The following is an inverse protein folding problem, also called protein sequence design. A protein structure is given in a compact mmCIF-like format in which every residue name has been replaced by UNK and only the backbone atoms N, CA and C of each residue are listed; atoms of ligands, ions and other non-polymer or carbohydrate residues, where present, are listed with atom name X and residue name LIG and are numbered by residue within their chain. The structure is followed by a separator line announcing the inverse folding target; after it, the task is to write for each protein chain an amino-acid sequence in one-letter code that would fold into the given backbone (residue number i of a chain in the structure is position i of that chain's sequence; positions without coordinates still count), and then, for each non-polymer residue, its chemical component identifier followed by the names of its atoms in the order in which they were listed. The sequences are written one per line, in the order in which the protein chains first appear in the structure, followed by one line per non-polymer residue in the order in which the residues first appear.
data_IF_584885637554
#
_entry.id   IF_584885637554
#
_cell.length_a   1.000
_cell.length_b   1.000
_cell.length_c   1.000
_cell.angle_alpha   90.00
_cell.angle_beta   90.00
_cell.angle_gamma   90.00
#
_symmetry.space_group_name_H-M   'P 1'
#
loop_
_entity.id
_entity.type
_entity.pdbx_description
1 polymer ?
#
# COMPACT_ATOMS: atom_id res chain seq x y z
N UNK A 1 1.66 -21.07 4.03
CA UNK A 1 0.57 -21.81 4.56
C UNK A 1 0.07 -22.00 3.31
N UNK A 2 -0.71 -23.65 3.74
CA UNK A 2 -1.88 -23.91 2.69
C UNK A 2 -2.95 -22.95 2.34
N UNK A 3 -3.30 -23.21 1.16
CA UNK A 3 -4.45 -22.47 0.36
C UNK A 3 -5.93 -22.87 0.98
N UNK A 4 -5.92 -23.09 2.03
CA UNK A 4 -7.52 -23.90 2.48
C UNK A 4 -8.28 -23.10 2.17
N UNK A 5 -9.50 -23.30 1.40
CA UNK A 5 -10.95 -23.18 0.79
C UNK A 5 -10.44 -22.33 -0.12
N UNK A 6 -9.16 -22.02 -1.27
CA UNK A 6 -9.55 -21.58 -2.40
C UNK A 6 -9.69 -22.51 -3.66
N UNK A 7 -10.21 -21.73 -4.61
CA UNK A 7 -10.52 -22.61 -5.81
C UNK A 7 -9.35 -23.05 -6.71
N UNK A 8 -9.39 -23.38 -7.66
CA UNK A 8 -7.87 -23.75 -8.30
C UNK A 8 -7.86 -22.11 -9.54
N UNK A 9 -8.42 -21.60 -9.64
CA UNK A 9 -8.59 -20.36 -10.61
C UNK A 9 -8.56 -19.31 -9.28
N UNK A 10 -8.68 -19.05 -8.67
CA UNK A 10 -8.14 -18.44 -7.45
C UNK A 10 -7.01 -18.49 -6.85
N UNK A 11 -6.45 -19.46 -7.18
CA UNK A 11 -5.29 -20.11 -6.83
C UNK A 11 -3.98 -19.20 -7.67
N UNK A 12 -4.80 -19.57 -9.18
CA UNK A 12 -3.84 -19.22 -10.31
C UNK A 12 -4.30 -17.85 -10.25
N UNK A 13 -4.60 -17.07 -10.12
CA UNK A 13 -4.94 -15.68 -9.83
C UNK A 13 -4.03 -15.17 -8.74
N UNK A 14 -4.01 -15.71 -7.66
CA UNK A 14 -2.62 -15.77 -5.93
C UNK A 14 -1.18 -15.60 -7.03
N UNK A 15 -1.39 -16.75 -7.58
CA UNK A 15 0.60 -16.88 -8.18
C UNK A 15 1.08 -15.97 -9.42
N UNK A 16 -0.23 -15.64 -10.15
CA UNK A 16 -0.22 -14.36 -10.76
C UNK A 16 0.21 -12.82 -10.48
N UNK A 17 -0.34 -12.86 -9.26
CA UNK A 17 0.27 -11.59 -8.00
C UNK A 17 1.31 -11.46 -7.86
N UNK A 18 1.84 -13.17 -7.61
CA UNK A 18 3.13 -13.31 -7.30
C UNK A 18 4.61 -12.92 -8.17
N UNK A 19 3.96 -13.42 -9.47
CA UNK A 19 4.42 -13.20 -10.42
C UNK A 19 5.11 -11.75 -10.92
N UNK A 20 3.74 -11.45 -11.04
CA UNK A 20 3.73 -9.84 -11.60
C UNK A 20 4.25 -9.12 -10.37
N UNK A 21 4.60 -9.21 -9.63
CA UNK A 21 4.58 -8.43 -7.92
C UNK A 21 3.22 -6.97 -7.82
N UNK A 22 2.16 -7.63 -8.74
CA UNK A 22 0.97 -6.45 -8.64
C UNK A 22 1.37 -5.38 -9.80
N UNK A 23 1.87 -6.15 -10.32
CA UNK A 23 2.07 -4.81 -11.90
C UNK A 23 1.94 -5.50 -13.63
N UNK A 24 0.29 -4.53 -13.33
CA UNK A 24 0.01 -5.25 -14.61
C UNK A 24 0.89 -5.33 -16.19
N UNK A 25 1.52 -4.41 -16.30
CA UNK A 25 2.56 -4.29 -16.98
C UNK A 25 3.43 -5.32 -17.44
N UNK A 26 3.51 -5.95 -16.57
CA UNK A 26 4.35 -7.42 -16.38
C UNK A 26 4.11 -8.62 -16.79
N UNK A 27 4.51 -8.79 -17.70
CA UNK A 27 4.33 -10.52 -17.98
C UNK A 27 5.09 -11.43 -17.54
N UNK A 28 4.44 -12.17 -17.51
CA UNK A 28 4.96 -13.53 -17.26
C UNK A 28 4.59 -15.17 -17.97
N UNK A 29 5.26 -16.02 -18.00
CA UNK A 29 5.21 -17.09 -19.20
C UNK A 29 4.09 -18.28 -17.85
N UNK A 30 3.64 -19.05 -19.10
CA UNK A 30 2.56 -20.18 -18.03
C UNK A 30 3.74 -21.22 -17.09
N UNK A 31 4.92 -21.59 -17.05
CA UNK A 31 6.16 -21.94 -16.84
C UNK A 31 6.08 -22.06 -15.39
N UNK A 32 6.29 -20.11 -15.52
CA UNK A 32 6.57 -19.17 -14.22
C UNK A 32 5.40 -19.47 -12.81
N UNK A 33 4.33 -19.16 -13.92
CA UNK A 33 2.54 -18.99 -13.26
C UNK A 33 2.70 -20.28 -12.20
N UNK A 34 2.65 -21.57 -13.35
CA UNK A 34 3.09 -22.90 -12.89
C UNK A 34 3.64 -23.26 -11.24
N UNK A 35 5.05 -22.93 -11.41
CA UNK A 35 5.41 -23.08 -10.49
C UNK A 35 5.58 -22.24 -9.31
N UNK A 36 4.76 -20.64 -9.59
CA UNK A 36 4.65 -20.20 -8.54
C UNK A 36 2.96 -20.63 -7.94
N UNK A 37 2.22 -21.15 -8.66
CA UNK A 37 1.52 -21.84 -8.21
C UNK A 37 1.17 -23.51 -7.19
N UNK A 38 2.13 -23.97 -7.43
CA UNK A 38 2.83 -25.00 -7.52
C UNK A 38 3.74 -25.09 -5.99
N UNK A 39 4.37 -23.75 -6.24
CA UNK A 39 5.20 -23.25 -4.57
C UNK A 39 4.60 -23.05 -3.19
N UNK A 40 3.04 -22.45 -3.80
CA UNK A 40 1.68 -22.12 -3.01
C UNK A 40 1.73 -22.94 -2.35
N UNK A 41 0.86 -24.18 -3.27
CA UNK A 41 0.61 -25.60 -3.19
C UNK A 41 0.54 -26.91 -3.65
N UNK A 42 1.78 -27.50 -3.28
CA UNK A 42 2.11 -28.51 -3.68
C UNK A 42 1.15 -29.63 -4.15
N UNK A 43 0.09 -29.70 -3.06
CA UNK A 43 -0.50 -31.18 -3.26
C UNK A 43 -1.30 -30.68 -4.52
N UNK A 44 -1.71 -29.24 -4.60
CA UNK A 44 -2.39 -29.19 -5.66
C UNK A 44 -2.34 -29.21 -6.69
N UNK A 45 -1.49 -28.95 -7.00
CA UNK A 45 -0.47 -28.08 -8.44
C UNK A 45 0.72 -29.20 -8.45
N UNK A 46 1.00 -30.14 -7.81
CA UNK A 46 1.89 -31.16 -8.27
C UNK A 46 1.02 -32.77 -9.06
N UNK A 47 2.43 -33.28 -9.98
CA UNK A 47 2.37 -34.15 -10.57
C UNK A 47 1.74 -35.13 -9.70
N UNK A 48 0.66 -36.17 -9.79
CA UNK A 48 0.21 -37.28 -9.06
C UNK A 48 1.36 -38.58 -8.70
N UNK A 49 1.57 -38.40 -7.42
CA UNK A 49 2.97 -39.68 -7.02
C UNK A 49 3.84 -38.72 -7.03
N UNK A 50 4.29 -37.25 -8.04
CA UNK A 50 5.44 -36.68 -7.25
C UNK A 50 5.03 -35.56 -6.89
N UNK A 51 3.96 -34.83 -6.14
CA UNK A 51 3.35 -34.02 -5.60
C UNK A 51 4.72 -33.13 -5.55
N UNK A 52 5.17 -33.28 -4.50
CA UNK A 52 6.31 -32.98 -3.46
C UNK A 52 7.22 -31.99 -4.55
N UNK A 53 7.78 -32.88 -5.53
CA UNK A 53 9.16 -32.94 -6.22
C UNK A 53 8.54 -32.40 -7.98
N UNK A 54 7.93 -32.30 -8.26
CA UNK A 54 7.41 -32.06 -10.08
C UNK A 54 5.68 -31.07 -9.95
N UNK A 55 5.98 -30.21 -10.55
CA UNK A 55 4.69 -29.46 -10.96
C UNK A 55 3.85 -30.31 -12.39
N UNK A 56 2.28 -30.05 -12.16
CA UNK A 56 1.46 -30.68 -13.53
C UNK A 56 0.76 -29.79 -14.30
N UNK A 57 1.63 -29.43 -15.26
CA UNK A 57 1.71 -28.50 -16.53
C UNK A 57 0.19 -28.74 -17.15
N UNK A 58 -0.12 -30.08 -16.70
CA UNK A 58 -1.65 -30.07 -17.82
C UNK A 58 -3.04 -29.58 -16.74
N UNK A 59 -2.64 -29.32 -15.27
CA UNK A 59 -3.80 -28.79 -14.63
C UNK A 59 -3.53 -27.52 -14.42
N UNK A 60 -2.76 -26.31 -14.64
CA UNK A 60 -3.08 -24.99 -15.20
C UNK A 60 -3.58 -24.98 -16.69
N UNK A 61 -3.17 -25.57 -17.89
CA UNK A 61 -3.83 -25.54 -18.72
C UNK A 61 -5.27 -25.53 -19.18
N UNK A 62 -5.46 -26.45 -18.32
CA UNK A 62 -7.12 -26.95 -18.02
C UNK A 62 -8.03 -25.41 -17.48
N UNK A 63 -7.25 -24.63 -16.74
CA UNK A 63 -7.75 -23.64 -15.70
C UNK A 63 -7.46 -22.26 -16.51
N UNK A 64 -6.68 -21.85 -17.53
CA UNK A 64 -6.22 -21.16 -17.89
C UNK A 64 -7.43 -20.46 -19.44
N UNK A 65 -7.80 -21.23 -19.29
CA UNK A 65 -8.61 -21.33 -21.11
C UNK A 65 -9.93 -21.91 -20.71
N UNK A 66 -10.69 -21.79 -21.40
CA UNK A 66 -12.03 -22.14 -21.90
C UNK A 66 -12.07 -23.52 -22.28
N UNK A 67 -12.91 -24.50 -21.34
CA UNK A 67 -13.19 -26.09 -21.29
C UNK A 67 -14.60 -25.87 -21.95
N UNK A 68 -15.05 -25.20 -22.85
CA UNK A 68 -16.34 -25.64 -23.32
C UNK A 68 -17.49 -24.75 -22.67
N UNK A 69 -18.86 -24.77 -23.38
CA UNK A 69 -19.98 -24.47 -22.41
C UNK A 69 -20.30 -24.10 -21.48
N UNK A 70 -19.53 -22.70 -20.04
CA UNK A 70 -20.03 -22.81 -18.77
C UNK A 70 -19.09 -22.86 -18.18
N UNK A 71 -17.68 -23.21 -18.82
CA UNK A 71 -16.32 -23.55 -17.86
C UNK A 71 -15.45 -22.32 -18.53
N UNK A 72 -15.63 -21.37 -18.27
CA UNK A 72 -14.58 -20.34 -18.06
C UNK A 72 -13.49 -20.04 -17.37
N UNK A 73 -12.44 -20.28 -18.18
CA UNK A 73 -10.54 -20.32 -17.72
C UNK A 73 -10.38 -18.40 -17.36
N UNK A 74 -9.49 -18.22 -16.34
CA UNK A 74 -9.20 -17.47 -16.30
C UNK A 74 -8.50 -16.77 -16.93
N UNK A 75 -8.54 -16.89 -18.13
CA UNK A 75 -8.44 -15.27 -19.49
C UNK A 75 -9.97 -14.98 -19.64
N UNK A 76 -10.94 -16.07 -20.03
CA UNK A 76 -12.15 -15.73 -20.46
C UNK A 76 -12.82 -15.05 -19.00
N UNK A 77 -12.59 -14.80 -18.07
CA UNK A 77 -12.95 -14.39 -16.35
C UNK A 77 -12.58 -12.74 -16.91
N UNK A 78 -11.30 -12.55 -17.46
CA UNK A 78 -10.79 -11.29 -17.95
C UNK A 78 -9.92 -11.03 -16.66
N UNK A 79 -9.39 -11.84 -15.81
CA UNK A 79 -8.51 -11.77 -14.76
C UNK A 79 -7.12 -11.88 -15.65
N UNK A 80 -6.94 -12.53 -16.51
CA UNK A 80 -5.46 -12.51 -17.48
C UNK A 80 -5.87 -12.37 -18.74
N UNK A 81 -4.77 -11.35 -19.18
CA UNK A 81 -5.13 -11.39 -20.86
C UNK A 81 -3.55 -12.37 -21.17
N UNK A 82 -3.80 -12.57 -22.17
CA UNK A 82 -3.13 -13.35 -22.97
C UNK A 82 -2.05 -12.21 -24.38
N UNK A 83 -0.95 -11.93 -23.82
CA UNK A 83 0.00 -11.10 -24.28
C UNK A 83 0.59 -11.94 -25.37
N UNK A 84 1.55 -13.02 -25.54
CA UNK A 84 1.81 -14.04 -26.54
C UNK A 84 1.38 -15.41 -25.96
N UNK A 85 1.95 -16.14 -27.40
CA UNK A 85 1.67 -18.24 -26.67
C UNK A 85 2.47 -18.41 -25.43
N UNK A 86 1.78 -18.77 -24.48
CA UNK A 86 2.22 -18.98 -22.85
C UNK A 86 2.78 -17.88 -22.22
N UNK A 87 2.30 -16.92 -22.50
CA UNK A 87 2.62 -15.55 -21.64
C UNK A 87 1.72 -14.75 -21.63
N UNK A 88 1.82 -14.06 -20.24
CA UNK A 88 0.45 -13.68 -20.02
C UNK A 88 0.76 -12.59 -19.26
N UNK A 89 -0.29 -11.21 -18.82
CA UNK A 89 -0.43 -10.58 -17.59
C UNK A 89 -1.62 -10.41 -16.96
N UNK A 90 -1.27 -10.04 -15.62
CA UNK A 90 -2.55 -9.57 -15.01
C UNK A 90 -3.10 -8.31 -15.47
N UNK A 91 -4.60 -8.22 -15.82
CA UNK A 91 -5.62 -7.51 -16.22
C UNK A 91 -6.10 -6.15 -14.77
N UNK A 92 -6.39 -5.22 -14.93
CA UNK A 92 -6.56 -4.80 -13.70
C UNK A 92 -7.88 -4.97 -12.95
N UNK A 93 -8.89 -6.02 -13.49
CA UNK A 93 -9.84 -6.65 -13.12
C UNK A 93 -9.41 -7.82 -12.37
N UNK A 94 -8.43 -8.86 -12.64
CA UNK A 94 -7.54 -9.61 -12.13
C UNK A 94 -6.77 -8.98 -10.89
N UNK A 95 -6.17 -7.92 -10.68
CA UNK A 95 -5.45 -7.15 -9.72
C UNK A 95 -6.59 -7.33 -8.41
N UNK A 96 -7.72 -6.90 -8.83
CA UNK A 96 -8.40 -6.46 -8.07
C UNK A 96 -9.08 -7.35 -6.90
N UNK A 97 -9.20 -8.78 -7.81
CA UNK A 97 -9.47 -9.50 -7.50
C UNK A 97 -8.91 -10.78 -6.59
N UNK A 98 -8.18 -10.49 -7.31
CA UNK A 98 -6.47 -11.17 -6.42
C UNK A 98 -6.32 -10.81 -5.12
N UNK A 99 -6.55 -9.38 -4.96
CA UNK A 99 -6.43 -8.65 -3.50
C UNK A 99 -7.83 -8.91 -2.81
N UNK A 100 -8.93 -9.26 -3.26
CA UNK A 100 -10.17 -9.92 -2.57
C UNK A 100 -10.31 -11.01 -2.02
N UNK A 101 -9.34 -12.47 -2.81
CA UNK A 101 -9.24 -13.55 -2.57
C UNK A 101 -8.07 -13.98 -1.93
N UNK A 102 -7.09 -13.28 -1.62
CA UNK A 102 -5.94 -13.00 -1.02
C UNK A 102 -6.76 -12.86 0.79
N UNK A 103 -6.45 -13.89 1.86
CA UNK A 103 -6.72 -14.19 3.23
C UNK A 103 -6.64 -12.67 3.65
N UNK A 104 -6.65 -12.39 4.63
CA UNK A 104 -6.47 -11.44 5.32
C UNK A 104 -5.74 -10.89 5.76
N UNK A 105 -4.59 -12.20 5.95
CA UNK A 105 -4.07 -13.11 7.12
C UNK A 105 -2.31 -12.93 6.32
N UNK A 106 -2.05 -12.99 5.08
CA UNK A 106 -1.15 -13.42 3.90
C UNK A 106 -0.39 -12.42 3.34
N UNK A 107 -0.50 -11.40 3.53
CA UNK A 107 0.26 -9.82 3.27
C UNK A 107 0.47 -9.41 4.65
N UNK A 108 1.88 -9.44 5.23
CA UNK A 108 1.57 -8.49 6.45
C UNK A 108 1.69 -7.67 5.75
N UNK A 109 0.60 -6.85 5.65
CA UNK A 109 -0.15 -5.70 5.82
C UNK A 109 -0.36 -5.72 7.21
N UNK A 110 0.63 -5.87 7.84
CA UNK A 110 0.04 -4.95 9.46
C UNK A 110 0.02 -3.74 9.08
N UNK A 111 -1.73 -3.31 8.61
CA UNK A 111 -2.08 -2.38 8.85
C UNK A 111 -1.57 -1.12 9.73
N UNK A 112 -0.96 -0.42 8.68
CA UNK A 112 -0.55 0.89 9.83
C UNK A 112 -1.39 1.28 10.86
N UNK A 113 -1.20 1.70 11.91
CA UNK A 113 -2.55 1.29 13.01
C UNK A 113 -3.54 2.13 12.33
N UNK A 114 -4.87 1.68 12.67
CA UNK A 114 -6.01 2.85 11.48
C UNK A 114 -5.72 4.35 12.33
N UNK A 115 -5.63 4.58 13.68
CA UNK A 115 -5.49 5.80 14.24
C UNK A 115 -4.34 5.99 13.63
N UNK A 116 -2.81 5.54 13.14
CA UNK A 116 -2.03 6.42 12.49
C UNK A 116 -1.89 6.75 10.73
N UNK A 117 -2.82 5.78 9.86
CA UNK A 117 -3.62 5.87 8.85
C UNK A 117 -4.41 7.12 8.85
N UNK A 118 -5.00 7.34 9.45
CA UNK A 118 -6.21 8.59 9.47
C UNK A 118 -5.71 9.45 9.95
N UNK A 119 -4.55 9.78 11.03
CA UNK A 119 -3.97 10.84 11.69
C UNK A 119 -2.92 11.44 10.56
N UNK A 120 -2.12 10.81 9.23
CA UNK A 120 -1.65 11.09 8.33
C UNK A 120 -2.26 11.46 7.52
N UNK A 121 -3.41 10.86 7.11
CA UNK A 121 -4.32 11.47 6.31
C UNK A 121 -4.97 13.17 6.40
N UNK A 122 -4.91 13.26 7.55
CA UNK A 122 -5.68 14.40 8.53
C UNK A 122 -4.67 15.44 8.20
N UNK A 123 -3.29 14.96 8.29
CA UNK A 123 -1.90 15.93 8.34
C UNK A 123 -1.67 16.27 6.35
N UNK A 124 -1.45 15.50 5.70
CA UNK A 124 -1.31 15.36 4.38
C UNK A 124 -2.39 15.91 3.50
N UNK A 125 -3.64 15.89 4.20
CA UNK A 125 -4.94 16.34 3.50
C UNK A 125 -5.03 18.19 3.91
N UNK A 126 -4.77 18.31 4.71
CA UNK A 126 -4.45 19.87 5.41
C UNK A 126 -4.48 20.73 4.59
N UNK A 127 -4.89 22.02 4.68
CA UNK A 127 -5.25 22.98 3.67
C UNK A 127 -4.31 24.08 3.83
N UNK A 128 -3.20 24.07 5.06
CA UNK A 128 -2.35 24.97 4.93
C UNK A 128 -0.60 23.89 3.94
N UNK A 129 -0.28 22.58 4.00
CA UNK A 129 -0.07 21.85 3.85
C UNK A 129 -0.10 22.39 2.50
N UNK A 130 -1.26 21.91 2.01
CA UNK A 130 -1.59 21.86 0.39
C UNK A 130 -1.44 23.29 -0.11
N UNK A 131 -1.27 24.26 0.63
CA UNK A 131 -1.22 25.99 0.25
C UNK A 131 0.60 25.81 0.20
N UNK A 132 0.86 25.23 1.12
CA UNK A 132 2.58 25.40 1.05
C UNK A 132 3.16 24.38 -0.36
N UNK A 133 2.70 23.71 -0.81
CA UNK A 133 2.79 22.37 -1.74
C UNK A 133 2.62 23.36 -3.23
N UNK A 134 2.08 24.74 -3.28
CA UNK A 134 1.61 25.36 -4.24
C UNK A 134 2.73 26.45 -4.27
N UNK A 135 2.89 27.31 -2.69
CA UNK A 135 3.45 28.57 -2.71
C UNK A 135 4.37 28.02 -1.39
N UNK A 136 5.88 28.25 -1.50
CA UNK A 136 6.28 27.88 -0.47
C UNK A 136 6.58 28.63 0.73
N UNK A 137 6.20 30.17 -0.01
CA UNK A 137 5.91 31.11 1.12
C UNK A 137 4.79 31.33 1.84
N UNK A 138 4.01 30.58 2.32
CA UNK A 138 3.04 30.38 3.27
C UNK A 138 3.29 29.01 3.96
N UNK A 139 2.49 29.01 5.33
CA UNK A 139 2.13 29.90 5.56
C UNK A 139 2.89 31.57 6.27
N UNK A 140 2.17 32.88 5.89
CA UNK A 140 3.12 33.73 6.72
C UNK A 140 2.94 34.02 7.50
N UNK A 141 2.10 34.19 8.52
CA UNK A 141 1.87 34.03 9.67
C UNK A 141 1.52 32.96 10.62
N UNK A 142 1.96 33.58 11.76
CA UNK A 142 1.83 32.24 13.08
C UNK A 142 0.24 32.19 13.03
N UNK A 143 -0.84 32.53 12.45
CA UNK A 143 -2.21 32.10 13.18
C UNK A 143 -2.24 30.90 12.41
N UNK A 144 -1.84 30.55 10.88
CA UNK A 144 -1.90 29.62 9.89
C UNK A 144 -1.08 28.54 10.13
N UNK A 145 0.05 28.65 10.75
CA UNK A 145 0.61 27.69 11.37
C UNK A 145 0.19 27.00 12.62
N UNK A 146 -0.12 27.66 13.51
CA UNK A 146 -0.96 27.40 14.31
C UNK A 146 -2.66 26.74 14.04
N UNK A 147 -3.16 26.97 13.05
CA UNK A 147 -4.35 26.20 12.22
C UNK A 147 -4.06 24.39 11.95
N UNK A 148 -2.35 24.36 11.75
CA UNK A 148 -2.01 23.36 11.31
C UNK A 148 -1.81 22.76 12.16
N UNK A 149 -1.41 23.14 13.47
CA UNK A 149 -0.96 22.35 14.56
C UNK A 149 -2.56 22.49 15.29
N UNK A 150 -3.57 22.67 14.99
CA UNK A 150 -4.48 23.07 15.17
C UNK A 150 -4.57 24.07 17.26
N UNK A 151 -3.43 24.73 17.18
CA UNK A 151 -3.46 25.77 18.13
C UNK A 151 -4.23 26.79 18.17
N UNK A 152 -5.22 27.46 18.65
CA UNK A 152 -5.50 28.47 18.98
C UNK A 152 -5.42 29.60 19.95
N UNK A 153 -5.75 30.33 20.25
CA UNK A 153 -5.20 31.29 21.20
C UNK A 153 -6.34 31.09 22.53
N UNK A 154 -4.88 31.00 23.64
CA UNK A 154 -5.75 30.37 25.15
C UNK A 154 -4.47 28.74 25.23
N UNK A 155 -4.28 28.31 24.72
CA UNK A 155 -3.97 27.20 23.89
C UNK A 155 -2.72 27.13 25.32
N UNK A 156 -2.69 26.12 26.66
CA UNK A 156 -1.91 25.60 27.11
C UNK A 156 -0.33 25.20 26.80
N UNK A 157 0.68 25.81 26.73
CA UNK A 157 2.05 25.59 26.58
C UNK A 157 2.48 23.83 26.39
N UNK A 158 2.28 23.26 26.96
CA UNK A 158 2.28 22.01 27.33
C UNK A 158 1.53 21.42 26.23
N UNK A 159 0.16 21.87 25.97
CA UNK A 159 -1.07 21.34 25.22
C UNK A 159 -0.43 21.94 23.52
N UNK A 160 0.19 23.15 23.21
CA UNK A 160 1.11 23.41 22.21
C UNK A 160 2.47 22.67 21.74
N UNK A 161 3.40 22.24 22.76
CA UNK A 161 4.89 21.31 22.73
C UNK A 161 3.87 19.92 22.21
N UNK A 162 3.06 19.46 22.44
CA UNK A 162 2.30 17.91 22.36
C UNK A 162 1.81 17.84 21.00
N UNK A 163 1.31 18.70 20.60
CA UNK A 163 0.66 18.73 19.04
C UNK A 163 1.40 19.35 18.01
N UNK A 164 2.36 20.32 17.90
CA UNK A 164 3.50 20.66 17.35
C UNK A 164 4.72 19.10 17.13
N UNK A 165 4.89 18.19 18.42
CA UNK A 165 5.71 17.28 18.40
C UNK A 165 4.88 15.83 17.94
N UNK A 166 3.34 16.07 18.14
CA UNK A 166 2.69 14.93 17.22
C UNK A 166 2.77 14.84 16.17
N UNK A 167 2.59 15.63 15.35
CA UNK A 167 2.81 15.69 13.74
C UNK A 167 3.98 15.39 13.37
N UNK A 168 5.27 15.76 14.34
CA UNK A 168 6.65 14.72 13.38
C UNK A 168 6.75 13.53 14.06
N UNK A 169 6.29 13.37 15.05
CA UNK A 169 6.34 11.93 16.08
C UNK A 169 5.42 10.92 14.78
N UNK A 170 3.70 11.36 14.18
CA UNK A 170 3.31 10.67 13.59
C UNK A 170 4.06 10.51 12.21
N UNK A 171 4.53 11.11 11.44
CA UNK A 171 5.37 11.60 9.86
C UNK A 171 6.70 10.39 10.48
N UNK A 172 7.46 10.61 11.09
CA UNK A 172 8.40 9.72 11.49
C UNK A 172 7.75 8.27 11.52
N UNK A 173 6.74 8.12 12.40
CA UNK A 173 6.74 6.87 12.58
C UNK A 173 5.92 6.21 11.04
N UNK A 174 5.49 6.78 10.47
CA UNK A 174 5.10 6.31 9.76
C UNK A 174 5.92 5.99 8.10
N UNK A 175 7.13 7.34 8.24
CA UNK A 175 8.25 6.75 6.80
C UNK A 175 9.29 5.84 8.24
N UNK A 176 9.55 5.41 9.16
CA UNK A 176 9.97 4.02 9.27
C UNK A 176 9.22 2.89 9.11
N UNK A 177 7.48 2.64 9.27
CA UNK A 177 7.23 1.90 8.60
C UNK A 177 7.26 1.61 7.27
N UNK A 178 7.41 2.15 6.32
CA UNK A 178 6.69 2.55 4.89
C UNK A 178 8.56 2.20 4.46
N UNK A 179 9.59 2.50 5.01
CA UNK A 179 10.81 2.39 4.88
C UNK A 179 11.45 0.52 5.64
N UNK A 180 10.63 0.46 6.74
CA UNK A 180 11.11 -1.14 7.06
C UNK A 180 10.50 -2.23 5.70
N UNK A 181 9.47 -1.67 5.42
CA UNK A 181 8.54 -2.31 4.34
C UNK A 181 9.02 -2.40 2.43
N UNK A 182 10.13 -1.19 2.51
CA UNK A 182 9.96 -1.27 1.43
C UNK A 182 9.27 -0.90 0.29
N UNK A 183 8.25 -0.15 0.57
CA UNK A 183 6.82 -0.15 0.09
C UNK A 183 7.17 1.79 -0.33
N UNK A 184 6.15 1.80 -1.62
CA UNK A 184 6.29 3.54 -1.92
C UNK A 184 5.45 4.14 -1.64
N UNK A 185 4.38 3.44 -1.18
CA UNK A 185 2.72 3.60 -1.39
C UNK A 185 2.06 3.18 -0.54
N UNK A 186 0.91 3.45 0.60
CA UNK A 186 0.80 3.26 1.56
C UNK A 186 -1.09 3.43 0.79
N UNK A 187 -1.83 1.86 0.80
CA UNK A 187 -2.93 2.20 0.27
C UNK A 187 -4.58 2.18 0.65
N UNK A 188 -5.17 2.49 0.74
CA UNK A 188 -6.60 2.13 1.58
C UNK A 188 -7.48 1.33 0.87
N UNK A 189 -8.68 0.83 1.68
CA UNK A 189 -9.80 -0.19 1.87
C UNK A 189 -10.13 -0.03 0.07
N UNK A 190 -9.36 -1.18 -0.59
CA UNK A 190 -10.22 -1.11 -2.31
C UNK A 190 -8.93 -0.84 -3.24
N UNK A 191 -7.62 -0.72 -2.87
CA UNK A 191 -6.65 -0.39 -3.65
C UNK A 191 -6.26 1.35 -3.89
N UNK A 192 -7.26 2.33 -3.14
CA UNK A 192 -7.22 3.83 -3.53
C UNK A 192 -5.92 4.12 -2.57
N UNK A 193 -4.74 4.58 -3.15
CA UNK A 193 -3.50 5.47 -2.95
C UNK A 193 -3.55 6.12 -1.82
N UNK A 194 -3.35 6.30 -0.39
CA UNK A 194 -3.78 7.51 0.40
C UNK A 194 -2.58 8.66 0.54
N UNK A 195 -1.36 8.14 0.41
CA UNK A 195 -0.64 8.48 0.68
C UNK A 195 1.04 7.48 0.06
N UNK A 196 1.96 8.42 -0.56
CA UNK A 196 3.08 7.90 -0.96
C UNK A 196 4.27 8.20 0.09
N UNK A 197 5.42 7.66 0.05
CA UNK A 197 6.30 8.19 0.72
C UNK A 197 7.06 9.48 0.84
N UNK A 198 7.01 9.87 -0.58
CA UNK A 198 7.22 11.54 -0.82
C UNK A 198 6.26 11.89 -0.18
N UNK A 199 4.93 12.40 0.44
CA UNK A 199 4.26 12.86 0.51
C UNK A 199 4.74 13.08 2.04
N UNK A 200 4.70 12.32 2.68
CA UNK A 200 4.95 12.02 3.91
C UNK A 200 6.86 12.72 4.22
N UNK A 201 7.38 12.67 3.12
CA UNK A 201 9.14 13.11 3.45
C UNK A 201 8.62 14.69 3.11
N UNK A 202 7.77 14.78 2.30
CA UNK A 202 7.63 16.31 1.87
C UNK A 202 6.52 17.20 3.56
N UNK A 203 5.44 16.28 4.22
CA UNK A 203 5.10 17.00 5.50
C UNK A 203 6.51 17.35 6.79
N UNK A 204 7.58 16.50 6.32
CA UNK A 204 8.44 16.33 7.47
C UNK A 204 9.44 17.43 6.97
N UNK A 205 9.30 17.74 5.50
CA UNK A 205 9.85 19.21 5.03
C UNK A 205 9.54 20.43 5.58
N UNK A 206 7.82 20.31 5.63
CA UNK A 206 7.03 21.40 5.60
C UNK A 206 7.19 21.87 7.21
N UNK A 207 6.85 20.63 8.13
CA UNK A 207 6.56 20.78 9.33
C UNK A 207 8.18 21.27 10.07
N UNK A 208 9.30 20.57 9.61
CA UNK A 208 10.65 21.82 10.00
C UNK A 208 10.68 23.19 9.70
N UNK A 209 10.04 23.37 8.17
CA UNK A 209 10.04 24.61 8.17
C UNK A 209 9.16 25.72 9.13
N UNK A 210 7.72 25.06 9.15
CA UNK A 210 7.34 25.62 9.78
C UNK A 210 7.50 26.06 11.64
N UNK A 211 8.32 25.09 12.11
CA UNK A 211 9.06 25.42 13.54
C UNK A 211 9.93 26.20 13.52
N UNK A 212 10.93 26.23 12.25
CA UNK A 212 12.43 27.56 12.00
C UNK A 212 11.33 28.61 12.16
N UNK A 213 10.41 28.65 10.52
CA UNK A 213 10.07 30.08 10.40
C UNK A 213 9.12 30.71 11.76
N UNK A 214 8.66 30.34 12.88
CA UNK A 214 7.97 30.63 13.57
C UNK A 214 7.93 30.31 15.32
N UNK A 215 9.61 29.87 15.19
CA UNK A 215 10.73 29.95 16.59
C UNK A 215 10.20 30.35 17.54
N UNK A 216 10.12 31.71 17.56
CA UNK A 216 10.04 33.00 17.90
C UNK A 216 8.88 32.97 18.90
N UNK A 217 7.99 32.80 18.06
CA UNK A 217 6.19 32.77 18.61
C UNK A 217 6.16 31.14 19.31
N UNK A 218 6.81 30.10 18.98
CA UNK A 218 6.45 28.49 19.69
C UNK A 218 7.41 28.95 21.03
N UNK A 219 8.74 30.00 21.32
CA UNK A 219 9.03 29.99 22.30
C UNK A 219 8.15 30.84 23.11
N UNK A 220 7.51 31.98 22.56
CA UNK A 220 6.67 33.05 22.87
C UNK A 220 5.59 31.82 23.76
N UNK A 221 4.89 30.89 23.21
CA UNK A 221 3.79 30.17 23.59
C UNK A 221 4.66 29.32 25.30
N UNK A 222 5.79 28.67 24.51
CA UNK A 222 6.46 27.77 25.42
C UNK A 222 7.81 27.90 25.46
N UNK A 223 8.10 28.89 26.59
CA UNK A 223 9.38 29.40 26.82
C UNK A 223 10.67 27.96 27.21
N UNK A 224 10.06 26.90 28.17
CA UNK A 224 10.81 26.40 28.41
C UNK A 224 11.46 25.10 27.58
N UNK A 225 10.78 25.13 26.66
CA UNK A 225 11.04 23.87 25.03
C UNK A 225 11.70 24.46 24.30
N UNK A 226 12.56 23.78 23.18
CA UNK A 226 13.56 23.59 22.19
C UNK A 226 12.83 22.87 21.04
N UNK A 227 12.49 23.62 20.16
CA UNK A 227 11.46 22.99 19.17
C UNK A 227 12.33 22.44 18.01
#
# INVERSE_FOLDING_TARGET
MAAKGLNYKQQILLAALECSGGDCNKTFTMEQLLVCAWKMDKQAWGLRGFEIDHPDSDKIQKEIGTRGPGNEGVVDMGWLERADRRVYRLTPAGLAEGFNIQPQDSIPQEKLDRTLEISIKGIIEHPVFKAWLTDPARPKHFREAGYFWGIAPGTPSKTVRERVEFVERTLKAALKIIDKRGIESVSGKRGKVLFDKKDVERCLDFQGNLKQRFMKDLRLLDPEHEY
#
